data_IF_553235172369
#
_entry.id   IF_553235172369
#
_cell.length_a   1.000
_cell.length_b   1.000
_cell.length_c   1.000
_cell.angle_alpha   90.00
_cell.angle_beta   90.00
_cell.angle_gamma   90.00
#
_symmetry.space_group_name_H-M   'P 1'
#
loop_
_entity.id
_entity.type
_entity.pdbx_description
1 polymer ?
#
# COMPACT_ATOMS: atom_id res chain seq x y z
N UNK A 1 10.50 9.07 27.10
CA UNK A 1 9.40 8.09 27.81
C UNK A 1 9.34 6.66 26.59
N UNK A 2 10.27 5.76 26.25
CA UNK A 2 10.46 5.08 25.22
C UNK A 2 9.49 4.27 25.39
N UNK A 3 8.56 3.72 24.54
CA UNK A 3 7.50 2.71 24.47
C UNK A 3 8.06 1.59 23.88
N UNK A 4 8.63 0.30 24.34
CA UNK A 4 8.74 -0.90 23.61
C UNK A 4 7.82 -1.71 23.17
N UNK A 5 7.05 -1.52 21.77
CA UNK A 5 5.87 -1.95 21.35
C UNK A 5 6.79 -3.74 21.21
N UNK A 6 6.27 -4.81 22.22
CA UNK A 6 6.98 -6.08 21.66
C UNK A 6 5.30 -6.03 21.04
N UNK A 7 5.69 -6.28 19.53
CA UNK A 7 4.67 -7.14 18.88
C UNK A 7 4.51 -8.11 18.55
N UNK A 8 3.75 -8.77 19.44
CA UNK A 8 3.49 -10.58 19.17
C UNK A 8 3.06 -10.46 17.75
N UNK A 9 3.28 -11.52 16.81
CA UNK A 9 2.12 -11.83 15.61
C UNK A 9 1.36 -13.33 16.18
N UNK A 10 0.35 -13.30 15.96
CA UNK A 10 -0.89 -14.18 16.35
C UNK A 10 -0.95 -14.63 15.11
N UNK A 11 -0.80 -16.29 14.95
CA UNK A 11 -1.60 -16.86 13.79
C UNK A 11 -2.60 -17.13 14.39
N UNK A 12 -3.82 -16.88 13.33
CA UNK A 12 -5.17 -17.97 13.25
C UNK A 12 -5.11 -19.15 12.99
N UNK A 13 -5.23 -20.20 14.15
CA UNK A 13 -4.93 -21.47 13.87
C UNK A 13 -6.25 -22.06 13.53
N UNK A 14 -7.41 -21.52 13.90
CA UNK A 14 -8.75 -21.89 13.16
C UNK A 14 -10.03 -21.06 13.66
N UNK A 15 -10.15 -20.95 11.85
CA UNK A 15 -11.47 -20.60 11.65
C UNK A 15 -12.90 -21.49 11.73
N UNK A 16 -14.01 -21.14 13.29
CA UNK A 16 -14.99 -21.19 13.36
C UNK A 16 -15.77 -20.46 12.69
N UNK A 17 -17.00 -21.27 12.02
CA UNK A 17 -17.76 -20.70 11.45
C UNK A 17 -19.49 -21.06 12.13
N UNK A 18 -19.78 -20.36 12.92
CA UNK A 18 -20.93 -20.53 13.51
C UNK A 18 -22.50 -19.85 13.13
N UNK A 19 -23.21 -20.49 12.63
CA UNK A 19 -24.48 -19.89 12.08
C UNK A 19 -25.31 -19.76 13.13
N UNK A 20 -25.93 -18.50 13.10
CA UNK A 20 -26.54 -18.47 14.82
C UNK A 20 -27.84 -17.83 13.46
N UNK A 21 -28.87 -18.06 13.94
CA UNK A 21 -30.25 -18.25 13.40
C UNK A 21 -31.20 -16.52 13.98
N UNK A 22 -30.44 -16.07 14.85
CA UNK A 22 -31.52 -15.07 15.96
C UNK A 22 -30.27 -13.41 15.24
N UNK A 23 -29.25 -13.85 14.54
CA UNK A 23 -28.11 -12.93 14.00
C UNK A 23 -27.38 -12.80 14.75
N UNK A 24 -26.17 -11.85 14.92
CA UNK A 24 -25.43 -11.23 15.64
C UNK A 24 -25.09 -9.78 15.37
N UNK A 25 -25.29 -8.95 15.94
CA UNK A 25 -25.16 -7.53 15.55
C UNK A 25 -23.70 -6.77 15.43
N UNK A 26 -23.01 -6.83 14.50
CA UNK A 26 -21.39 -6.93 14.35
C UNK A 26 -21.55 -5.47 13.90
N UNK A 27 -20.67 -4.69 15.02
CA UNK A 27 -20.09 -3.31 15.05
C UNK A 27 -18.68 -3.45 14.44
N UNK A 28 -18.63 -2.52 13.28
CA UNK A 28 -17.30 -2.34 12.28
C UNK A 28 -17.20 -0.86 12.64
N UNK A 29 -15.94 -0.56 13.36
CA UNK A 29 -15.30 0.23 13.57
C UNK A 29 -14.54 1.11 12.37
N UNK A 30 -15.38 2.62 11.35
CA UNK A 30 -14.63 3.05 10.97
C UNK A 30 -13.49 4.21 11.31
N UNK A 31 -12.29 3.41 10.99
CA UNK A 31 -11.28 4.57 11.50
C UNK A 31 -11.34 5.67 10.45
N UNK A 32 -11.34 6.51 10.11
CA UNK A 32 -10.98 7.43 9.05
C UNK A 32 -9.23 7.61 8.78
N UNK A 33 -9.13 7.17 6.93
CA UNK A 33 -7.97 7.35 6.57
C UNK A 33 -6.96 6.24 7.70
N UNK A 34 -7.03 5.25 8.58
CA UNK A 34 -6.30 4.22 8.94
C UNK A 34 -7.26 3.10 9.52
N UNK A 35 -6.92 2.45 8.38
CA UNK A 35 -7.94 1.30 8.25
C UNK A 35 -7.32 -0.01 9.30
N UNK A 36 -7.25 0.56 10.40
CA UNK A 36 -6.10 -0.15 11.30
C UNK A 36 -6.54 -0.18 12.77
N UNK A 37 -7.21 -0.87 13.90
CA UNK A 37 -7.72 -0.52 14.85
C UNK A 37 -7.01 -1.53 15.60
N UNK A 38 -7.03 -1.10 17.46
CA UNK A 38 -6.74 -2.39 17.93
C UNK A 38 -8.45 -2.77 18.41
N UNK A 39 -8.42 -4.23 19.00
CA UNK A 39 -9.25 -4.59 19.86
C UNK A 39 -9.08 -5.94 20.66
N UNK A 40 -9.77 -5.80 21.49
CA UNK A 40 -9.91 -6.52 22.74
C UNK A 40 -8.86 -5.84 23.66
N UNK A 41 -8.95 -6.25 24.95
CA UNK A 41 -8.04 -5.93 26.38
C UNK A 41 -6.60 -6.04 26.11
N UNK A 42 -5.87 -7.17 25.28
CA UNK A 42 -4.34 -7.00 24.78
C UNK A 42 -3.83 -6.35 23.69
N UNK A 43 -4.95 -5.47 23.70
CA UNK A 43 -4.71 -4.46 22.13
C UNK A 43 -4.09 -5.00 20.56
N UNK A 44 -4.80 -6.10 19.90
CA UNK A 44 -4.54 -6.69 19.18
C UNK A 44 -4.52 -5.84 17.90
N UNK A 45 -3.95 -5.66 17.26
CA UNK A 45 -3.70 -4.22 15.95
C UNK A 45 -4.33 -5.39 14.93
N UNK A 46 -5.90 -4.94 14.61
CA UNK A 46 -6.36 -5.68 13.10
C UNK A 46 -6.35 -4.69 12.35
N UNK A 47 -5.80 -5.21 11.13
CA UNK A 47 -6.02 -4.05 9.52
C UNK A 47 -7.50 -4.66 9.01
N UNK A 48 -7.80 -3.79 8.79
CA UNK A 48 -8.89 -4.18 7.64
C UNK A 48 -8.52 -4.03 5.84
N UNK A 49 -7.22 -4.34 5.60
CA UNK A 49 -6.53 -3.76 4.13
C UNK A 49 -7.63 -4.60 3.04
N UNK A 50 -8.18 -4.06 2.29
CA UNK A 50 -8.85 -4.90 0.88
C UNK A 50 -7.62 -5.11 -0.04
N UNK A 51 -6.31 -4.65 -0.01
CA UNK A 51 -5.43 -5.61 -0.48
C UNK A 51 -4.47 -6.76 -0.49
N UNK A 52 -4.24 -7.65 -1.15
CA UNK A 52 -3.57 -8.65 -1.17
C UNK A 52 -2.56 -9.26 -1.63
N UNK A 53 -1.63 -9.64 -0.80
CA UNK A 53 -0.46 -10.31 -1.25
C UNK A 53 0.07 -11.93 -1.45
N UNK A 54 0.05 -12.41 -2.36
CA UNK A 54 -0.11 -13.79 -3.38
C UNK A 54 0.66 -14.49 -3.20
N UNK A 55 1.01 -15.54 -1.89
CA UNK A 55 2.43 -16.41 -2.90
C UNK A 55 2.31 -17.30 -3.55
N UNK A 56 3.08 -16.90 -4.63
CA UNK A 56 3.04 -18.57 -5.84
C UNK A 56 4.36 -19.19 -5.39
N UNK A 57 3.99 -20.44 -6.46
CA UNK A 57 4.73 -21.78 -6.16
C UNK A 57 6.03 -21.63 -6.36
N UNK A 58 6.07 -20.49 -7.52
CA UNK A 58 7.74 -20.59 -7.93
C UNK A 58 8.91 -19.31 -6.72
N UNK A 59 7.95 -19.03 -5.79
CA UNK A 59 8.44 -17.77 -4.87
C UNK A 59 8.53 -16.93 -5.20
N UNK A 60 7.67 -16.50 -6.12
CA UNK A 60 7.53 -14.52 -5.97
C UNK A 60 6.23 -14.09 -5.90
N UNK A 61 5.67 -13.49 -5.28
CA UNK A 61 4.73 -12.77 -5.04
C UNK A 61 3.84 -11.94 -5.95
N UNK A 62 2.80 -11.95 -5.86
CA UNK A 62 1.67 -10.96 -6.79
C UNK A 62 1.10 -10.02 -5.72
N UNK A 63 1.00 -8.49 -6.21
CA UNK A 63 0.13 -7.79 -5.86
C UNK A 63 -1.01 -7.33 -5.97
N UNK A 64 -2.23 -7.65 -5.40
CA UNK A 64 -3.29 -7.06 -5.45
C UNK A 64 -3.75 -5.93 -4.77
N UNK A 65 -3.68 -4.64 -5.33
CA UNK A 65 -4.24 -3.13 -4.70
C UNK A 65 -5.93 -2.80 -5.12
N UNK A 66 -6.35 -2.11 -4.45
CA UNK A 66 -7.86 -1.64 -4.56
C UNK A 66 -8.09 -0.79 -4.31
N UNK A 67 -8.91 -0.17 -5.61
CA UNK A 67 -9.61 1.28 -5.77
C UNK A 67 -10.41 1.99 -4.17
N UNK A 68 -9.99 3.04 -3.65
CA UNK A 68 -10.46 3.24 -2.33
C UNK A 68 -11.90 3.47 -2.10
N UNK A 69 -13.09 3.44 -1.97
CA UNK A 69 -14.30 3.82 -2.21
C UNK A 69 -13.86 5.35 -2.05
N UNK A 70 -15.18 5.57 -3.18
CA UNK A 70 -16.11 7.31 -3.15
C UNK A 70 -14.60 7.61 -4.91
N UNK A 71 -13.66 7.18 -4.96
CA UNK A 71 -12.87 7.43 -6.01
C UNK A 71 -13.40 8.21 -6.94
N UNK A 72 -13.31 8.57 -8.31
CA UNK A 72 -13.74 9.05 -9.12
C UNK A 72 -13.62 8.11 -10.07
N UNK A 73 -13.74 7.98 -11.69
CA UNK A 73 -13.34 7.48 -12.61
C UNK A 73 -11.97 8.02 -13.25
N UNK A 74 -11.64 9.08 -12.99
CA UNK A 74 -10.53 9.90 -12.69
C UNK A 74 -9.36 8.83 -12.00
N UNK A 75 -9.38 9.92 -11.07
CA UNK A 75 -8.73 8.83 -10.66
C UNK A 75 -8.45 7.21 -9.59
N UNK A 76 -9.41 7.03 -10.51
CA UNK A 76 -9.36 5.09 -10.82
C UNK A 76 -8.70 4.89 -12.12
N UNK A 77 -9.26 5.57 -13.08
CA UNK A 77 -8.22 5.94 -14.42
C UNK A 77 -6.26 5.64 -14.02
N UNK A 78 -6.02 6.87 -12.96
CA UNK A 78 -4.84 7.04 -12.71
C UNK A 78 -3.83 5.92 -11.52
N UNK A 79 -5.14 5.12 -11.05
CA UNK A 79 -4.88 4.04 -10.48
C UNK A 79 -4.36 2.94 -10.88
N UNK A 80 -5.13 2.86 -12.29
CA UNK A 80 -5.35 1.79 -13.22
C UNK A 80 -3.77 2.24 -14.05
N UNK A 81 -3.36 3.06 -14.27
CA UNK A 81 -2.12 3.19 -14.91
C UNK A 81 -1.09 3.05 -14.17
N UNK A 82 -1.52 3.55 -12.88
CA UNK A 82 0.39 2.97 -12.07
C UNK A 82 0.40 1.40 -11.70
N UNK A 83 -1.01 0.80 -11.49
CA UNK A 83 -1.00 -0.50 -11.48
C UNK A 83 -0.24 -1.43 -12.66
N UNK A 84 -0.61 -0.37 -14.30
CA UNK A 84 0.59 -1.11 -15.35
C UNK A 84 1.73 -0.46 -15.78
N UNK A 85 2.41 0.40 -14.82
CA UNK A 85 3.04 1.03 -14.84
C UNK A 85 4.52 -0.17 -13.51
N UNK A 86 3.37 -0.80 -12.68
CA UNK A 86 4.35 -1.23 -11.86
C UNK A 86 4.17 -3.00 -12.28
N UNK A 87 3.00 -3.58 -13.21
CA UNK A 87 2.93 -4.67 -14.07
C UNK A 87 4.32 -4.72 -15.26
N UNK A 88 4.58 -3.77 -16.02
CA UNK A 88 5.15 -4.09 -16.71
C UNK A 88 6.69 -3.74 -16.41
N UNK A 89 6.86 -4.33 -15.13
CA UNK A 89 8.34 -3.74 -14.11
C UNK A 89 8.93 -4.86 -13.63
N UNK A 90 10.12 -5.31 -14.06
CA UNK A 90 10.70 -6.58 -12.81
C UNK A 90 10.50 -5.64 -11.66
N UNK A 91 9.78 -5.56 -10.93
CA UNK A 91 9.76 -5.06 -9.54
C UNK A 91 9.98 -6.19 -8.26
N UNK A 92 10.99 -5.55 -7.19
CA UNK A 92 12.09 -6.17 -6.30
C UNK A 92 11.88 -5.60 -5.19
N UNK A 93 11.43 -6.18 -3.61
CA UNK A 93 11.68 -5.16 -2.63
C UNK A 93 13.09 -4.96 -2.72
N UNK A 94 12.89 -3.55 -2.04
CA UNK A 94 14.57 -3.11 -1.87
C UNK A 94 14.08 -1.68 -0.44
N UNK A 95 15.33 -1.77 0.16
CA UNK A 95 15.48 -0.78 1.53
C UNK A 95 15.07 0.45 0.47
N UNK A 96 14.64 1.27 0.70
CA UNK A 96 14.31 3.06 -0.04
C UNK A 96 15.39 3.60 0.27
N UNK A 97 16.23 4.20 -0.09
CA UNK A 97 17.36 4.92 -0.19
C UNK A 97 17.07 6.38 0.42
N UNK A 98 17.92 7.16 0.79
CA UNK A 98 17.68 8.57 1.63
C UNK A 98 17.19 9.05 0.37
N UNK A 99 15.67 10.01 0.55
CA UNK A 99 15.27 10.75 -0.99
C UNK A 99 15.70 12.42 -0.80
N UNK A 100 16.36 12.82 -1.60
CA UNK A 100 16.65 14.22 -1.97
C UNK A 100 16.01 14.94 -2.43
N UNK A 101 14.56 15.53 -1.58
CA UNK A 101 13.62 16.84 -1.67
C UNK A 101 13.57 17.88 -3.02
N UNK A 102 14.99 17.95 -3.12
CA UNK A 102 15.56 18.55 -4.71
C UNK A 102 14.79 18.38 -5.92
N UNK A 103 14.87 16.92 -6.00
CA UNK A 103 14.52 16.58 -7.49
C UNK A 103 13.16 16.53 -7.19
N UNK A 104 12.42 16.13 -6.31
CA UNK A 104 11.08 16.27 -6.47
C UNK A 104 10.42 17.71 -6.52
N UNK A 105 11.08 18.70 -5.93
CA UNK A 105 10.63 20.31 -6.23
C UNK A 105 11.21 20.78 -8.06
N UNK A 106 12.24 20.45 -8.06
CA UNK A 106 12.55 20.54 -9.52
C UNK A 106 11.45 19.88 -10.35
N UNK A 107 10.96 18.51 -10.54
CA UNK A 107 10.22 17.81 -11.10
C UNK A 107 9.18 18.67 -11.23
N UNK A 108 8.76 19.07 -10.39
CA UNK A 108 7.26 19.68 -10.29
C UNK A 108 6.94 21.34 -10.54
N UNK A 109 8.29 21.83 -10.63
CA UNK A 109 8.26 23.46 -11.32
C UNK A 109 8.50 23.02 -13.22
N UNK A 110 9.44 22.17 -13.50
CA UNK A 110 10.01 21.61 -14.28
C UNK A 110 8.84 21.52 -15.56
N UNK A 111 7.68 20.49 -15.25
CA UNK A 111 6.23 19.81 -15.58
C UNK A 111 5.26 20.41 -15.28
N UNK A 112 4.60 21.77 -14.84
CA UNK A 112 4.17 22.53 -14.09
C UNK A 112 3.03 21.72 -13.72
N UNK A 113 3.20 20.71 -12.49
CA UNK A 113 2.44 19.71 -11.74
C UNK A 113 1.68 20.43 -10.81
N UNK A 114 0.46 20.33 -10.73
CA UNK A 114 -0.60 21.13 -10.19
C UNK A 114 -0.56 20.75 -8.43
N UNK A 115 -0.93 22.24 -7.83
CA UNK A 115 -0.93 21.29 -6.45
C UNK A 115 -1.14 20.45 -5.38
N UNK A 116 -2.58 19.67 -6.22
CA UNK A 116 -3.61 18.82 -5.53
C UNK A 116 -2.90 17.66 -6.16
N UNK A 117 -1.95 17.38 -6.87
CA UNK A 117 -1.09 16.56 -6.99
C UNK A 117 0.21 16.25 -6.26
N UNK A 118 0.73 14.97 -6.23
CA UNK A 118 1.58 14.30 -5.48
C UNK A 118 2.95 14.05 -6.67
N UNK A 119 4.03 14.38 -6.71
CA UNK A 119 4.94 13.75 -7.57
C UNK A 119 4.94 12.12 -7.11
N UNK A 120 4.78 11.60 -7.81
CA UNK A 120 4.73 10.22 -7.49
C UNK A 120 5.99 9.33 -8.39
N UNK A 121 6.45 8.53 -8.20
CA UNK A 121 7.39 7.28 -9.10
C UNK A 121 6.43 6.14 -9.86
N UNK A 122 6.67 6.41 -10.61
CA UNK A 122 6.16 5.30 -11.90
C UNK A 122 6.10 4.06 -11.16
N UNK A 123 7.36 2.96 -10.80
CA UNK A 123 7.72 2.60 -9.98
C UNK A 123 8.34 2.81 -8.96
N UNK A 124 7.85 2.54 -7.57
CA UNK A 124 7.95 2.75 -6.44
C UNK A 124 9.74 2.46 -6.05
N UNK A 125 10.01 3.49 -4.96
CA UNK A 125 11.64 3.19 -4.71
C UNK A 125 12.00 1.90 -3.51
N UNK A 126 10.92 1.43 -2.93
CA UNK A 126 10.95 0.43 -2.29
C UNK A 126 10.66 -0.86 -3.37
N UNK A 127 10.28 -1.08 -4.27
CA UNK A 127 10.22 -1.72 -5.96
C UNK A 127 11.25 -1.68 -7.08
N UNK A 128 12.43 -1.02 -6.31
CA UNK A 128 13.56 -1.07 -6.80
C UNK A 128 13.26 0.00 -8.36
N UNK A 129 12.44 0.94 -8.25
CA UNK A 129 12.52 2.29 -9.26
C UNK A 129 13.79 3.39 -8.87
N UNK A 130 13.95 3.89 -9.97
CA UNK A 130 14.73 4.74 -10.14
C UNK A 130 14.09 6.34 -9.40
N UNK A 131 14.99 6.96 -8.74
CA UNK A 131 14.94 8.48 -8.35
C UNK A 131 15.55 9.42 -9.12
N UNK A 132 14.83 9.09 -10.67
CA UNK A 132 15.18 9.97 -11.48
C UNK A 132 13.71 10.78 -12.43
N UNK A 133 13.97 11.70 -13.04
CA UNK A 133 13.01 12.19 -13.84
C UNK A 133 11.95 11.43 -14.43
N UNK A 134 12.59 10.35 -15.28
CA UNK A 134 11.85 9.84 -16.67
C UNK A 134 10.80 8.70 -15.22
N UNK A 135 11.49 8.53 -14.26
CA UNK A 135 10.14 7.15 -13.51
C UNK A 135 9.44 8.30 -12.50
N UNK A 136 9.14 9.66 -12.59
CA UNK A 136 8.38 10.64 -12.30
C UNK A 136 7.28 10.81 -12.95
N UNK A 137 6.36 11.12 -12.02
CA UNK A 137 4.79 11.97 -12.91
C UNK A 137 3.78 12.64 -11.82
N UNK A 138 2.68 13.28 -12.40
CA UNK A 138 1.61 13.91 -11.34
C UNK A 138 0.65 12.87 -11.20
N UNK A 139 0.18 12.70 -9.89
CA UNK A 139 -0.48 11.88 -9.61
C UNK A 139 -1.53 12.72 -9.17
N UNK A 140 -2.66 12.35 -8.73
CA UNK A 140 -3.97 12.74 -7.86
C UNK A 140 -3.11 12.25 -6.53
N UNK A 141 -3.79 13.19 -5.48
CA UNK A 141 -2.89 12.99 -3.89
C UNK A 141 -3.73 12.17 -3.32
N UNK A 142 -4.93 11.52 -3.53
CA UNK A 142 -5.47 10.76 -2.34
C UNK A 142 -5.25 8.90 -3.18
N UNK A 143 -5.15 9.15 -4.85
CA UNK A 143 -4.69 8.28 -5.80
C UNK A 143 -3.15 7.57 -4.62
N UNK A 144 -2.23 8.66 -5.13
CA UNK A 144 -0.59 8.16 -4.54
C UNK A 144 -0.84 7.88 -3.15
N UNK A 145 -1.32 8.69 -2.64
CA UNK A 145 -1.56 8.17 -1.09
C UNK A 145 -1.85 6.81 -0.35
N UNK A 146 -3.31 6.41 -1.38
CA UNK A 146 -3.71 5.15 -0.85
C UNK A 146 -3.02 4.47 -1.44
N UNK A 147 -2.40 3.83 -2.44
CA UNK A 147 -1.93 2.83 -3.53
C UNK A 147 -0.27 2.88 -2.81
N UNK A 148 0.29 3.55 -2.41
CA UNK A 148 1.67 3.67 -1.55
C UNK A 148 1.54 3.38 -0.18
N UNK A 149 -0.13 3.81 0.79
CA UNK A 149 0.28 2.72 1.75
C UNK A 149 -0.06 1.22 1.41
N UNK A 150 -0.76 1.35 0.55
CA UNK A 150 -1.12 -0.74 0.37
C UNK A 150 -0.21 -1.15 -0.10
N UNK A 151 1.05 -0.66 -0.97
CA UNK A 151 2.07 -1.15 -1.13
C UNK A 151 3.08 -1.62 0.22
N UNK A 152 3.08 -0.35 0.98
CA UNK A 152 4.42 -0.57 1.82
C UNK A 152 3.93 -1.34 3.22
N UNK A 153 1.89 -2.19 3.31
CA UNK A 153 1.62 -3.05 4.00
C UNK A 153 1.99 -4.19 3.62
N UNK A 154 1.87 -4.27 2.25
CA UNK A 154 2.12 -5.60 1.91
C UNK A 154 3.22 -5.82 1.85
N UNK A 155 4.66 -5.49 1.34
CA UNK A 155 5.72 -5.76 1.45
C UNK A 155 6.51 -5.38 2.85
N UNK A 156 5.70 -4.98 3.97
CA UNK A 156 6.39 -4.56 5.18
C UNK A 156 7.39 -5.71 5.62
N UNK A 157 6.57 -7.34 5.47
CA UNK A 157 7.68 -8.26 6.44
C UNK A 157 8.45 -9.21 5.25
N UNK A 158 8.10 -8.70 3.99
CA UNK A 158 9.17 -9.22 2.87
C UNK A 158 10.45 -9.15 2.73
N UNK A 159 11.10 -9.91 2.38
CA UNK A 159 12.28 -9.49 2.46
C UNK A 159 13.34 -8.71 1.42
N UNK A 160 14.22 -7.60 1.27
CA UNK A 160 14.92 -7.11 0.30
C UNK A 160 15.29 -8.35 -0.63
N UNK A 161 15.19 -8.44 -1.86
CA UNK A 161 15.15 -9.11 -3.15
C UNK A 161 14.31 -9.79 -3.56
N UNK A 162 12.73 -10.14 -2.69
CA UNK A 162 11.90 -10.73 -2.88
C UNK A 162 11.44 -10.33 -3.97
N UNK A 163 11.08 -10.71 -5.07
CA UNK A 163 10.22 -10.83 -6.25
C UNK A 163 8.51 -10.86 -6.44
N UNK A 164 8.26 -9.33 -6.97
CA UNK A 164 6.94 -9.36 -6.86
C UNK A 164 6.35 -8.67 -8.54
N UNK A 165 5.36 -9.54 -9.00
CA UNK A 165 4.32 -9.78 -9.74
C UNK A 165 3.07 -8.71 -9.52
N UNK A 166 2.73 -7.62 -10.33
CA UNK A 166 1.34 -7.13 -10.38
C UNK A 166 0.46 -7.32 -11.61
#
# INVERSE_FOLDING_TARGET
>A
MFWNLNISIFCVENIRRETNRDGVEVFNFKVEDFHTYYVGENGILVHNANCRLISNSDGTYDIEMKNKKGWSEEQKTQARQKCEYLSKADTVKTTVPKRSGTKISKYRKDNSISSNQDINHKIDLQLKGKDNADNMWGLDRSVNRSLGKQIDILIHDLEDGTVLRN
#
